data_IF_365137644355
#
_entry.id   IF_365137644355
#
_cell.length_a   1.000
_cell.length_b   1.000
_cell.length_c   1.000
_cell.angle_alpha   90.00
_cell.angle_beta   90.00
_cell.angle_gamma   90.00
#
_symmetry.space_group_name_H-M   'P 1'
#
loop_
_entity.id
_entity.type
_entity.pdbx_description
1 polymer ?
#
# COMPACT_ATOMS: atom_id res chain seq x y z
N UNK A 1 -62.32 32.75 -15.77
CA UNK A 1 -61.07 32.94 -14.98
C UNK A 1 -60.64 31.29 -15.40
N UNK A 2 -59.65 31.03 -16.05
CA UNK A 2 -58.38 29.56 -16.15
C UNK A 2 -58.06 29.51 -14.83
N UNK A 3 -57.75 27.94 -13.99
CA UNK A 3 -56.93 26.76 -14.74
C UNK A 3 -57.42 25.60 -14.26
N UNK A 4 -57.52 24.72 -14.75
CA UNK A 4 -56.52 23.92 -14.92
C UNK A 4 -55.19 23.08 -13.92
N UNK A 5 -54.90 22.13 -13.36
CA UNK A 5 -55.48 20.76 -14.10
C UNK A 5 -54.37 19.75 -12.77
N UNK A 6 -55.32 18.02 -12.85
CA UNK A 6 -53.88 17.54 -12.14
C UNK A 6 -52.94 17.29 -12.66
N UNK A 7 -52.39 16.75 -11.74
CA UNK A 7 -51.16 15.45 -11.62
C UNK A 7 -50.53 15.14 -10.57
N UNK A 8 -51.12 14.10 -10.01
CA UNK A 8 -50.19 12.69 -9.81
C UNK A 8 -48.75 12.60 -9.35
N UNK A 9 -48.14 12.74 -8.43
CA UNK A 9 -46.89 12.02 -8.03
C UNK A 9 -46.90 10.26 -8.70
N UNK A 10 -45.40 10.33 -8.75
CA UNK A 10 -44.85 9.22 -8.02
C UNK A 10 -43.45 9.57 -7.11
N UNK A 11 -42.94 8.93 -5.63
CA UNK A 11 -41.56 8.53 -5.38
C UNK A 11 -40.72 8.37 -6.66
N UNK A 12 -39.83 8.63 -6.62
CA UNK A 12 -38.64 7.93 -6.30
C UNK A 12 -37.11 9.11 -5.98
N UNK A 13 -36.24 8.12 -5.51
CA UNK A 13 -35.35 9.05 -4.89
C UNK A 13 -34.46 9.36 -5.77
N UNK A 14 -33.61 10.89 -5.79
CA UNK A 14 -32.19 10.91 -6.13
C UNK A 14 -31.61 10.84 -5.40
N UNK A 15 -31.31 9.40 -5.33
CA UNK A 15 -29.94 8.76 -4.99
C UNK A 15 -28.66 9.34 -6.00
N UNK A 16 -28.33 10.72 -5.98
CA UNK A 16 -27.12 10.51 -6.50
C UNK A 16 -26.11 9.34 -6.49
N UNK A 17 -26.11 8.44 -6.76
CA UNK A 17 -25.08 7.70 -7.33
C UNK A 17 -24.09 8.79 -7.68
N UNK A 18 -23.27 8.74 -6.48
CA UNK A 18 -21.53 8.59 -6.33
C UNK A 18 -21.17 7.90 -7.15
N UNK A 19 -21.22 7.56 -8.67
CA UNK A 19 -20.71 6.36 -9.58
C UNK A 19 -19.31 6.25 -9.01
N UNK A 20 -18.67 5.26 -8.16
CA UNK A 20 -16.92 5.25 -8.20
C UNK A 20 -16.62 5.28 -9.64
N UNK A 21 -16.16 6.80 -9.56
CA UNK A 21 -14.98 6.99 -11.01
C UNK A 21 -14.11 6.17 -10.89
N UNK A 22 -13.93 5.41 -12.30
CA UNK A 22 -13.11 4.82 -12.43
C UNK A 22 -12.11 5.35 -12.68
N UNK A 23 -11.09 5.17 -11.46
CA UNK A 23 -9.60 5.36 -11.17
C UNK A 23 -8.94 6.36 -12.03
N UNK A 24 -9.15 5.66 -13.26
CA UNK A 24 -8.48 6.86 -14.92
C UNK A 24 -9.17 8.08 -14.54
N UNK A 25 -10.23 8.63 -14.07
CA UNK A 25 -11.01 10.22 -14.20
C UNK A 25 -10.22 11.27 -13.02
N UNK A 26 -9.52 10.74 -12.22
CA UNK A 26 -9.08 11.52 -10.96
C UNK A 26 -8.16 13.02 -11.16
N UNK A 27 -7.59 12.56 -12.78
CA UNK A 27 -6.15 13.95 -13.31
C UNK A 27 -4.68 13.51 -12.55
N UNK A 28 -3.95 14.23 -13.39
CA UNK A 28 -2.64 13.80 -13.20
C UNK A 28 -2.19 14.14 -11.77
N UNK A 29 -2.73 15.64 -11.05
CA UNK A 29 -2.50 16.32 -9.61
C UNK A 29 -2.91 14.98 -8.54
N UNK A 30 -3.57 14.75 -8.65
CA UNK A 30 -3.90 13.58 -7.87
C UNK A 30 -3.37 12.16 -7.56
N UNK A 31 -2.56 11.66 -8.83
CA UNK A 31 -1.82 10.55 -8.85
C UNK A 31 -0.53 10.92 -8.25
N UNK A 32 -0.04 12.59 -8.75
CA UNK A 32 1.15 12.82 -7.97
C UNK A 32 1.17 12.51 -6.47
N UNK A 33 0.21 13.09 -5.95
CA UNK A 33 -0.38 13.44 -4.83
C UNK A 33 -0.35 12.19 -3.73
N UNK A 34 -0.60 11.37 -4.46
CA UNK A 34 -1.00 9.70 -3.99
C UNK A 34 0.35 9.18 -3.74
N UNK A 35 0.83 9.53 -5.04
CA UNK A 35 2.25 8.95 -5.37
C UNK A 35 3.43 9.50 -4.38
N UNK A 36 3.62 10.56 -3.99
CA UNK A 36 3.95 11.50 -2.73
C UNK A 36 3.73 11.23 -1.39
N UNK A 37 2.27 10.77 -1.55
CA UNK A 37 2.22 10.12 -0.08
C UNK A 37 2.73 9.16 0.43
N UNK A 38 2.72 7.91 -0.64
CA UNK A 38 3.48 6.73 -0.92
C UNK A 38 4.48 6.54 -0.31
N UNK A 39 5.15 7.55 -1.09
CA UNK A 39 6.66 7.58 -1.08
C UNK A 39 7.42 8.09 0.15
N UNK A 40 6.42 8.63 0.98
CA UNK A 40 6.67 9.23 2.44
C UNK A 40 6.18 8.01 3.68
N UNK A 41 5.70 7.29 3.05
CA UNK A 41 4.98 6.36 3.84
C UNK A 41 6.15 5.26 3.84
N UNK A 42 6.69 5.09 2.62
CA UNK A 42 7.46 3.91 2.38
C UNK A 42 8.83 4.34 3.15
N UNK A 43 9.28 5.77 3.03
CA UNK A 43 10.28 5.95 4.00
C UNK A 43 10.16 5.67 5.47
N UNK A 44 9.48 6.03 5.99
CA UNK A 44 9.05 5.65 7.55
C UNK A 44 9.31 4.51 7.78
N UNK A 45 8.61 3.13 7.00
CA UNK A 45 8.76 1.96 6.76
C UNK A 45 9.91 1.26 7.03
N UNK A 46 10.87 1.83 5.72
CA UNK A 46 12.12 1.68 5.85
C UNK A 46 13.24 2.22 7.09
N UNK A 47 12.75 3.09 7.35
CA UNK A 47 13.90 3.84 8.83
C UNK A 47 13.08 2.50 9.93
N UNK A 48 11.83 2.50 10.14
CA UNK A 48 11.83 1.83 11.17
C UNK A 48 12.07 0.01 10.59
N UNK A 49 12.26 -0.34 9.75
CA UNK A 49 12.74 -1.64 9.13
C UNK A 49 14.28 -1.66 9.94
N UNK A 50 15.08 -0.50 9.43
CA UNK A 50 16.31 -0.24 9.74
C UNK A 50 16.39 -0.41 11.34
N UNK A 51 15.58 0.26 11.61
CA UNK A 51 16.08 0.33 13.62
C UNK A 51 15.24 -1.26 14.13
N UNK A 52 14.64 -1.83 13.07
CA UNK A 52 14.15 -3.41 14.13
C UNK A 52 15.63 -4.18 13.31
N UNK A 53 16.00 -4.09 12.48
CA UNK A 53 17.25 -5.01 11.92
C UNK A 53 18.43 -4.46 12.90
N UNK A 54 18.63 -3.33 13.17
CA UNK A 54 19.86 -2.49 14.47
C UNK A 54 19.63 -3.50 15.51
N UNK A 55 18.50 -3.38 15.97
CA UNK A 55 18.03 -3.82 17.59
C UNK A 55 18.35 -5.46 17.29
N UNK A 56 17.57 -6.36 16.21
CA UNK A 56 18.09 -7.68 16.18
C UNK A 56 19.58 -7.94 16.33
N UNK A 57 20.63 -7.26 15.74
CA UNK A 57 22.28 -7.35 15.98
C UNK A 57 22.76 -7.55 16.94
N UNK A 58 22.25 -6.98 18.31
CA UNK A 58 22.36 -7.05 19.45
C UNK A 58 21.04 -7.85 20.78
N UNK A 59 20.60 -8.44 19.88
CA UNK A 59 19.12 -9.20 20.49
C UNK A 59 19.90 -10.65 20.69
N UNK A 60 20.03 -11.01 22.28
CA UNK A 60 20.56 -12.60 22.58
C UNK A 60 19.38 -13.20 23.01
N UNK A 61 18.52 -12.32 23.38
CA UNK A 61 17.07 -13.24 24.04
C UNK A 61 16.45 -13.59 22.44
N UNK A 62 16.24 -15.69 22.51
CA UNK A 62 15.90 -15.97 21.36
C UNK A 62 14.01 -15.62 21.18
N UNK A 63 13.73 -15.67 21.72
CA UNK A 63 11.87 -14.86 21.94
C UNK A 63 12.40 -13.69 21.48
N UNK A 64 12.52 -12.78 22.02
CA UNK A 64 12.74 -11.51 21.95
C UNK A 64 12.91 -11.31 20.13
N UNK A 65 13.79 -12.32 19.95
CA UNK A 65 14.77 -12.34 18.41
C UNK A 65 13.33 -12.55 17.37
N UNK A 66 12.84 -13.73 17.34
CA UNK A 66 12.00 -14.15 17.04
C UNK A 66 10.49 -12.68 17.11
N UNK A 67 10.11 -12.12 17.74
CA UNK A 67 9.11 -11.32 17.94
C UNK A 67 10.20 -10.16 16.98
N UNK A 68 10.90 -9.63 16.66
CA UNK A 68 12.11 -8.73 16.19
C UNK A 68 11.61 -8.91 14.64
N UNK A 69 11.94 -10.22 14.25
CA UNK A 69 12.11 -11.30 12.92
C UNK A 69 10.95 -11.27 12.52
N UNK A 70 9.30 -11.48 13.74
CA UNK A 70 8.27 -11.01 12.94
C UNK A 70 7.94 -9.67 12.27
N UNK A 71 8.47 -8.98 13.60
CA UNK A 71 7.76 -7.09 13.19
C UNK A 71 9.02 -6.97 11.91
N UNK A 72 9.86 -7.76 11.52
CA UNK A 72 10.64 -7.22 10.17
C UNK A 72 10.13 -7.67 8.92
N UNK A 73 9.42 -8.90 9.35
CA UNK A 73 8.44 -9.83 8.14
C UNK A 73 7.22 -8.69 7.89
N UNK A 74 6.43 -8.25 8.86
CA UNK A 74 5.36 -7.37 9.03
C UNK A 74 5.36 -5.81 8.16
N UNK A 75 6.98 -5.29 9.06
CA UNK A 75 7.14 -4.09 7.33
C UNK A 75 7.49 -4.60 6.29
N UNK A 76 8.41 -5.78 5.74
CA UNK A 76 8.45 -5.95 4.18
C UNK A 76 6.91 -5.68 3.77
N UNK A 77 6.19 -6.91 4.50
CA UNK A 77 4.81 -6.32 3.48
C UNK A 77 3.95 -5.60 3.71
N UNK A 78 4.19 -4.71 4.51
CA UNK A 78 3.43 -3.11 4.30
C UNK A 78 4.16 -2.20 3.21
N UNK A 79 5.67 -2.67 2.87
CA UNK A 79 6.19 -2.03 2.14
C UNK A 79 5.54 -2.26 0.73
N UNK A 80 5.93 -3.81 0.37
CA UNK A 80 5.37 -4.25 -0.33
C UNK A 80 4.06 -3.99 -0.95
N UNK A 81 3.10 -4.19 -0.28
CA UNK A 81 2.34 -3.03 -0.70
C UNK A 81 1.95 -1.80 -0.84
N UNK A 82 2.65 -0.80 -0.44
CA UNK A 82 2.93 0.49 -0.52
C UNK A 82 3.70 0.66 -1.79
N UNK A 83 4.58 -0.07 -2.51
CA UNK A 83 5.20 -0.22 -3.29
C UNK A 83 4.33 -0.79 -4.77
N UNK A 84 3.45 -1.45 -4.74
CA UNK A 84 2.78 -1.99 -5.36
C UNK A 84 1.29 -0.82 -5.70
N UNK A 85 1.33 -0.32 -4.79
CA UNK A 85 0.46 0.88 -4.92
C UNK A 85 1.02 2.16 -5.57
N UNK A 86 2.47 2.69 -5.32
CA UNK A 86 3.08 3.27 -6.05
C UNK A 86 3.38 2.99 -7.53
N UNK A 87 3.71 1.50 -8.00
CA UNK A 87 3.21 1.48 -9.07
C UNK A 87 2.19 1.50 -10.11
N UNK A 88 1.28 1.53 -9.49
CA UNK A 88 -0.21 1.78 -9.94
C UNK A 88 -0.27 3.05 -10.08
N UNK A 89 0.11 3.95 -9.33
CA UNK A 89 -0.10 5.50 -9.66
C UNK A 89 1.13 5.74 -10.62
N UNK A 90 2.45 5.25 -11.11
CA UNK A 90 3.18 5.23 -12.11
C UNK A 90 2.38 4.98 -13.45
N UNK A 91 2.07 3.84 -13.27
CA UNK A 91 1.33 3.19 -14.60
C UNK A 91 0.14 4.44 -14.79
N UNK A 92 -0.65 4.83 -14.05
CA UNK A 92 -1.86 6.26 -14.47
C UNK A 92 -1.06 7.28 -14.92
N UNK A 93 0.32 7.83 -14.41
CA UNK A 93 1.09 9.09 -14.85
C UNK A 93 1.98 8.60 -16.27
N UNK A 94 2.16 7.38 -16.25
CA UNK A 94 2.81 6.94 -17.86
C UNK A 94 4.39 7.55 -17.86
N UNK A 95 4.72 7.52 -16.46
CA UNK A 95 6.48 7.25 -16.10
C UNK A 95 6.91 6.10 -16.11
N UNK A 96 7.17 5.66 -17.71
CA UNK A 96 7.65 4.13 -17.44
C UNK A 96 9.35 4.46 -16.82
N UNK A 97 9.97 5.01 -17.07
CA UNK A 97 11.26 4.75 -15.94
C UNK A 97 11.40 4.08 -14.78
N UNK A 98 10.36 5.74 -14.05
CA UNK A 98 10.20 5.31 -12.42
C UNK A 98 9.37 4.50 -12.01
N UNK A 99 8.69 3.27 -13.26
CA UNK A 99 7.58 2.77 -13.17
C UNK A 99 8.62 1.15 -13.12
N UNK A 100 9.89 0.84 -14.36
CA UNK A 100 10.53 0.02 -14.43
C UNK A 100 12.13 -0.04 -13.32
N UNK A 101 12.15 1.10 -12.51
CA UNK A 101 12.97 1.20 -11.66
C UNK A 101 12.20 0.85 -9.93
N UNK A 102 10.90 0.98 -9.86
CA UNK A 102 10.36 0.64 -9.04
C UNK A 102 10.00 -1.06 -8.98
N UNK A 103 9.82 -1.59 -9.97
CA UNK A 103 9.50 -3.13 -9.96
C UNK A 103 10.72 -3.29 -9.43
N UNK A 104 11.98 -2.95 -10.31
CA UNK A 104 13.01 -3.48 -9.48
C UNK A 104 12.95 -3.48 -8.39
N UNK A 105 13.06 -2.59 -7.02
CA UNK A 105 13.00 -2.54 -6.03
C UNK A 105 11.91 -3.18 -5.47
N UNK A 106 10.69 -3.38 -6.19
CA UNK A 106 9.76 -4.61 -5.72
C UNK A 106 10.45 -5.67 -5.64
N UNK A 107 10.84 -6.09 -6.62
CA UNK A 107 10.88 -7.48 -6.87
C UNK A 107 12.34 -7.80 -5.76
N UNK A 108 13.13 -7.00 -5.32
CA UNK A 108 14.34 -6.54 -4.41
C UNK A 108 13.91 -6.92 -3.15
N UNK A 109 12.72 -6.61 -2.97
CA UNK A 109 11.69 -6.37 -1.83
C UNK A 109 11.16 -7.87 -1.36
N UNK A 110 10.35 -8.67 -2.21
CA UNK A 110 9.98 -9.69 -2.26
C UNK A 110 11.15 -11.00 -1.89
N UNK A 111 11.97 -11.05 -2.50
CA UNK A 111 13.17 -11.66 -2.16
C UNK A 111 13.57 -11.50 -0.78
N UNK A 112 13.76 -10.23 -0.06
CA UNK A 112 14.34 -10.06 1.06
C UNK A 112 13.03 -10.65 2.67
N UNK A 113 11.55 -10.48 1.88
CA UNK A 113 10.25 -10.87 2.62
C UNK A 113 10.40 -12.08 2.66
N UNK A 114 10.73 -12.80 1.47
CA UNK A 114 10.90 -14.73 1.53
C UNK A 114 12.10 -14.66 2.32
N UNK A 115 13.15 -14.10 2.27
CA UNK A 115 14.26 -14.58 3.06
C UNK A 115 14.07 -14.90 4.49
N UNK A 116 13.40 -13.63 4.74
CA UNK A 116 12.91 -13.16 6.30
C UNK A 116 11.75 -14.40 6.82
N UNK A 117 10.37 -14.93 5.79
CA UNK A 117 10.15 -15.83 6.01
C UNK A 117 10.67 -16.92 6.33
N UNK A 118 11.41 -17.67 5.59
CA UNK A 118 12.59 -18.94 5.43
C UNK A 118 12.97 -19.00 7.18
N UNK A 119 13.73 -17.68 7.24
CA UNK A 119 14.60 -17.81 8.18
C UNK A 119 13.37 -17.73 9.87
N UNK A 120 12.24 -17.29 9.92
CA UNK A 120 10.99 -17.16 10.70
C UNK A 120 10.67 -18.76 11.14
N UNK A 121 10.57 -19.08 9.81
CA UNK A 121 10.04 -20.77 9.91
C UNK A 121 11.07 -21.35 10.45
N UNK A 122 12.40 -21.67 9.99
CA UNK A 122 13.51 -22.18 10.45
C UNK A 122 13.80 -22.58 11.85
N UNK A 123 13.83 -21.12 12.35
CA UNK A 123 14.02 -20.79 13.43
C UNK A 123 13.39 -20.28 14.66
N UNK A 124 11.66 -20.14 14.41
CA UNK A 124 10.91 -19.36 15.27
C UNK A 124 9.44 -20.42 15.13
N UNK A 125 9.24 -20.93 13.95
CA UNK A 125 7.72 -21.96 14.00
C UNK A 125 7.26 -22.99 14.74
N UNK A 126 8.93 -23.77 14.95
CA UNK A 126 8.54 -25.12 15.49
C UNK A 126 8.67 -25.14 17.44
N UNK A 127 8.59 -23.48 18.32
CA UNK A 127 8.20 -23.64 19.40
C UNK A 127 7.55 -22.77 20.41
#
# INVERSE_FOLDING_TARGET
MRRLAAIFLPLSPLFLMAGAQPAAAQGESFYVQQYNSASRELARNFSELESLRSRMRVEQDFTVGCGLLSSVIYRLEEMQRILKNMLGYLDQLGDVDAYNSSVTDYNNLIEDLNTSRDDYARLCADR
#
